data_IF_765677414854
#
_entry.id   IF_765677414854
#
_cell.length_a   1.000
_cell.length_b   1.000
_cell.length_c   1.000
_cell.angle_alpha   90.00
_cell.angle_beta   90.00
_cell.angle_gamma   90.00
#
_symmetry.space_group_name_H-M   'P 1'
#
loop_
_entity.id
_entity.type
_entity.pdbx_description
1 polymer ?
#
# COMPACT_ATOMS: atom_id res chain seq x y z
N UNK A 1 29.41 21.66 -12.97
CA UNK A 1 29.76 20.76 -13.09
C UNK A 1 28.48 19.49 -12.96
N UNK A 2 27.31 19.76 -11.64
CA UNK A 2 26.31 18.79 -11.48
C UNK A 2 25.37 19.14 -12.38
N UNK A 3 25.45 20.63 -12.96
CA UNK A 3 24.34 21.13 -13.91
C UNK A 3 25.38 20.88 -15.62
N UNK A 4 26.24 20.59 -15.51
CA UNK A 4 27.17 19.73 -17.29
C UNK A 4 26.78 18.24 -16.94
N UNK A 5 26.82 18.18 -15.83
CA UNK A 5 26.77 16.02 -15.83
C UNK A 5 25.14 16.15 -16.28
N UNK A 6 24.15 16.62 -15.96
CA UNK A 6 22.69 17.11 -16.40
C UNK A 6 22.45 17.36 -17.75
N UNK A 7 23.31 18.11 -17.90
CA UNK A 7 23.32 18.98 -19.29
C UNK A 7 23.99 17.87 -20.57
N UNK A 8 25.11 17.05 -19.88
CA UNK A 8 25.75 15.92 -21.04
C UNK A 8 24.82 14.88 -20.82
N UNK A 9 24.04 14.55 -19.73
CA UNK A 9 22.90 13.17 -19.46
C UNK A 9 22.15 13.65 -20.90
N UNK A 10 21.65 14.66 -21.21
CA UNK A 10 20.70 15.37 -21.69
C UNK A 10 21.30 15.67 -23.56
N UNK A 11 22.52 15.77 -23.40
CA UNK A 11 23.29 15.85 -25.07
C UNK A 11 23.82 14.46 -25.76
N UNK A 12 24.08 13.40 -24.96
CA UNK A 12 24.13 12.24 -24.94
C UNK A 12 22.90 10.99 -24.74
N UNK A 13 23.16 10.27 -25.90
CA UNK A 13 22.29 8.78 -25.67
C UNK A 13 22.40 8.22 -24.07
N UNK A 14 21.96 8.91 -23.08
CA UNK A 14 22.14 8.42 -21.78
C UNK A 14 21.47 6.91 -22.23
N UNK A 15 20.19 7.09 -22.49
CA UNK A 15 19.65 5.99 -22.87
C UNK A 15 20.80 4.84 -23.24
N UNK A 16 21.43 5.23 -24.74
CA UNK A 16 21.68 4.10 -24.99
C UNK A 16 23.53 3.44 -23.61
N UNK A 17 24.27 4.64 -23.38
CA UNK A 17 24.83 4.36 -22.58
C UNK A 17 24.52 3.44 -21.07
N UNK A 18 23.26 3.87 -20.92
CA UNK A 18 22.73 2.89 -20.03
C UNK A 18 22.39 1.39 -20.49
N UNK A 19 21.82 1.22 -21.46
CA UNK A 19 21.23 0.58 -22.25
C UNK A 19 22.60 -0.51 -22.12
N UNK A 20 23.65 0.41 -23.06
CA UNK A 20 25.20 -0.36 -23.28
C UNK A 20 25.50 -0.88 -22.12
N UNK A 21 26.03 -0.03 -21.02
CA UNK A 21 26.19 -0.64 -19.32
C UNK A 21 25.03 -1.51 -19.20
N UNK A 22 23.89 -1.65 -19.48
CA UNK A 22 23.09 -3.01 -19.16
C UNK A 22 22.85 -3.85 -19.81
N UNK A 23 23.41 -3.73 -20.97
CA UNK A 23 23.47 -4.96 -21.87
C UNK A 23 24.77 -6.37 -22.20
N UNK A 24 26.19 -5.13 -21.68
CA UNK A 24 27.00 -5.54 -21.24
C UNK A 24 26.52 -6.45 -20.49
N UNK A 25 26.09 -8.14 -20.42
CA UNK A 25 26.41 -9.54 -19.77
C UNK A 25 26.85 -10.66 -20.02
N UNK A 26 28.13 -10.57 -19.42
CA UNK A 26 28.28 -11.99 -19.26
C UNK A 26 29.11 -12.48 -17.88
N UNK A 27 28.83 -12.79 -16.50
CA UNK A 27 28.77 -12.89 -15.31
C UNK A 27 30.34 -13.11 -15.28
N UNK A 28 30.67 -13.63 -16.40
CA UNK A 28 32.20 -14.22 -16.02
C UNK A 28 33.27 -13.28 -16.55
N UNK A 29 33.42 -12.06 -17.25
CA UNK A 29 33.90 -11.05 -17.38
C UNK A 29 34.47 -9.76 -16.37
N UNK A 30 35.35 -10.53 -15.37
CA UNK A 30 36.22 -9.83 -14.81
C UNK A 30 36.62 -8.28 -14.73
N UNK A 31 36.69 -8.42 -16.23
CA UNK A 31 37.68 -7.06 -16.83
C UNK A 31 36.54 -5.60 -16.88
N UNK A 32 35.07 -6.25 -16.32
CA UNK A 32 34.15 -4.92 -16.48
C UNK A 32 34.12 -4.19 -15.17
N UNK A 33 34.83 -5.07 -13.94
CA UNK A 33 34.56 -4.73 -12.68
C UNK A 33 34.85 -2.98 -12.40
N UNK A 34 35.44 -2.26 -13.37
CA UNK A 34 35.87 -0.63 -12.79
C UNK A 34 35.06 0.25 -13.02
N UNK A 35 34.27 0.05 -14.35
CA UNK A 35 33.27 1.09 -15.24
C UNK A 35 32.02 1.59 -13.85
N UNK A 36 31.60 0.07 -13.48
CA UNK A 36 30.21 0.27 -12.65
C UNK A 36 30.37 0.64 -11.08
N UNK A 37 31.95 0.50 -10.67
CA UNK A 37 31.96 1.10 -9.26
C UNK A 37 32.24 2.54 -9.77
N UNK A 38 33.06 3.67 -10.77
CA UNK A 38 33.01 4.50 -11.02
C UNK A 38 31.63 5.12 -11.42
N UNK A 39 30.37 4.14 -11.90
CA UNK A 39 29.68 4.54 -12.01
C UNK A 39 28.70 4.85 -11.03
N UNK A 40 28.60 4.13 -10.00
CA UNK A 40 27.99 4.08 -8.62
C UNK A 40 29.14 5.49 -7.85
N UNK A 41 30.05 5.64 -8.27
CA UNK A 41 30.52 7.10 -7.64
C UNK A 41 29.54 8.49 -7.97
N UNK A 42 28.95 8.12 -9.14
CA UNK A 42 27.93 8.99 -9.42
C UNK A 42 26.75 9.78 -8.74
N UNK A 43 26.17 8.50 -8.38
CA UNK A 43 25.12 7.82 -7.56
C UNK A 43 24.93 8.97 -6.26
N UNK A 44 26.14 9.56 -6.16
CA UNK A 44 26.34 9.99 -4.46
C UNK A 44 25.94 11.42 -4.45
N UNK A 45 26.63 11.97 -5.77
CA UNK A 45 25.71 13.41 -6.23
C UNK A 45 24.13 13.36 -6.84
N UNK A 46 24.24 12.25 -7.49
CA UNK A 46 22.98 12.40 -8.09
C UNK A 46 21.56 11.81 -7.16
N UNK A 47 22.26 10.97 -5.60
CA UNK A 47 20.86 11.22 -4.56
C UNK A 47 20.60 12.65 -4.01
N UNK A 48 22.08 13.13 -3.99
CA UNK A 48 21.52 14.49 -3.43
C UNK A 48 20.50 15.48 -4.56
N UNK A 49 20.87 15.54 -5.85
CA UNK A 49 20.33 16.40 -6.48
C UNK A 49 18.89 15.96 -6.68
N UNK A 50 18.79 14.84 -6.39
CA UNK A 50 17.31 14.37 -6.78
C UNK A 50 16.19 14.70 -5.54
N UNK A 51 16.94 15.51 -4.54
CA UNK A 51 15.87 15.80 -3.18
C UNK A 51 15.46 16.97 -3.73
N UNK A 52 15.92 17.96 -4.15
CA UNK A 52 15.03 18.97 -5.30
C UNK A 52 14.71 18.23 -6.41
N UNK A 53 12.81 18.98 -6.09
CA UNK A 53 11.49 18.54 -6.61
C UNK A 53 11.71 18.86 -8.19
N UNK A 54 12.68 19.61 -8.91
CA UNK A 54 12.62 20.17 -10.21
C UNK A 54 13.58 18.98 -10.91
N UNK A 55 13.94 18.47 -10.35
CA UNK A 55 14.94 17.32 -11.28
C UNK A 55 13.99 15.92 -11.01
N UNK A 56 13.48 15.61 -10.03
CA UNK A 56 12.91 14.13 -9.85
C UNK A 56 11.64 14.06 -10.87
N UNK A 57 10.87 15.07 -11.90
CA UNK A 57 9.96 14.85 -13.49
C UNK A 57 11.19 14.18 -14.16
N UNK A 58 12.21 15.09 -14.49
CA UNK A 58 12.98 14.58 -15.08
C UNK A 58 13.74 13.12 -15.12
N UNK A 59 13.73 12.29 -14.10
CA UNK A 59 14.24 11.20 -13.58
C UNK A 59 13.13 9.89 -13.92
N UNK A 60 12.29 10.66 -13.75
CA UNK A 60 10.89 9.96 -13.65
C UNK A 60 10.51 9.21 -15.34
N UNK A 61 10.50 11.09 -16.35
CA UNK A 61 10.20 10.85 -17.75
C UNK A 61 11.51 9.73 -18.65
N UNK A 62 12.71 9.37 -17.62
CA UNK A 62 13.49 8.61 -18.28
C UNK A 62 13.70 7.52 -17.82
N UNK A 63 12.97 7.06 -16.97
CA UNK A 63 12.36 5.68 -16.20
C UNK A 63 14.18 5.51 -15.08
N UNK A 64 14.55 6.79 -14.46
CA UNK A 64 15.99 6.61 -14.47
C UNK A 64 15.09 5.56 -12.54
N UNK A 65 14.41 5.59 -12.42
CA UNK A 65 14.08 4.70 -11.23
C UNK A 65 14.07 3.17 -11.33
N UNK A 66 13.56 2.74 -12.26
CA UNK A 66 13.78 1.45 -12.66
C UNK A 66 15.64 1.19 -12.84
N UNK A 67 16.25 2.00 -13.65
CA UNK A 67 17.65 1.84 -13.55
C UNK A 67 18.32 1.63 -12.73
N UNK A 68 18.06 2.98 -11.63
CA UNK A 68 18.70 2.15 -9.96
C UNK A 68 18.54 1.25 -9.62
N UNK A 69 17.39 0.91 -9.44
CA UNK A 69 17.13 -0.35 -9.11
C UNK A 69 17.71 -1.57 -9.33
N UNK A 70 17.92 -1.56 -10.83
CA UNK A 70 18.44 -2.96 -11.71
C UNK A 70 20.02 -2.44 -11.35
N UNK A 71 20.46 -1.61 -11.42
CA UNK A 71 22.09 -1.36 -10.95
C UNK A 71 22.22 -1.40 -9.21
N UNK A 72 21.06 -1.28 -8.18
CA UNK A 72 21.17 -2.10 -7.18
C UNK A 72 21.11 -3.49 -7.22
N UNK A 73 20.36 -4.14 -7.85
CA UNK A 73 20.63 -5.58 -7.86
C UNK A 73 21.86 -5.86 -8.31
N UNK A 74 22.71 -5.59 -9.33
CA UNK A 74 23.94 -5.71 -9.44
C UNK A 74 24.69 -5.52 -8.61
N UNK A 75 25.01 -4.40 -7.64
CA UNK A 75 25.73 -4.10 -6.86
C UNK A 75 25.55 -5.19 -5.53
N UNK A 76 24.17 -5.67 -5.52
CA UNK A 76 23.97 -6.50 -4.43
C UNK A 76 24.50 -7.90 -5.06
N UNK A 77 24.67 -8.40 -5.75
CA UNK A 77 24.66 -9.53 -6.45
C UNK A 77 26.74 -9.64 -6.52
N UNK A 78 27.21 -8.14 -7.33
CA UNK A 78 29.01 -8.42 -7.09
C UNK A 78 28.98 -8.34 -5.48
N UNK A 79 28.58 -7.84 -4.32
CA UNK A 79 28.92 -7.84 -3.02
C UNK A 79 29.19 -9.47 -2.21
N UNK A 80 28.36 -10.07 -3.37
CA UNK A 80 28.04 -11.43 -2.91
C UNK A 80 27.72 -12.03 -1.53
N UNK A 81 26.86 -11.45 -0.65
CA UNK A 81 26.37 -11.62 0.55
C UNK A 81 26.46 -12.53 1.19
N UNK A 82 26.44 -13.69 0.82
CA UNK A 82 26.02 -15.43 0.55
C UNK A 82 27.26 -15.77 1.55
N UNK A 83 28.54 -15.40 0.97
CA UNK A 83 29.96 -15.66 1.01
C UNK A 83 30.50 -15.62 2.26
N UNK A 84 31.27 -16.07 3.00
CA UNK A 84 32.08 -16.02 3.77
C UNK A 84 33.19 -14.76 4.01
N UNK A 85 33.33 -13.80 4.34
CA UNK A 85 34.27 -12.82 4.69
C UNK A 85 35.49 -13.03 4.60
N UNK A 86 36.64 -12.93 3.45
CA UNK A 86 37.80 -12.58 3.70
C UNK A 86 38.44 -11.08 3.82
N UNK A 87 39.02 -11.09 4.90
CA UNK A 87 39.16 -9.45 4.86
C UNK A 87 39.86 -8.28 3.96
N UNK A 88 40.04 -8.63 2.93
CA UNK A 88 40.52 -8.46 1.68
C UNK A 88 38.68 -7.97 0.96
N UNK A 89 38.09 -8.92 0.81
CA UNK A 89 36.67 -9.04 -0.05
C UNK A 89 35.62 -8.35 0.99
N UNK A 90 36.25 -7.74 2.24
CA UNK A 90 35.22 -7.19 3.14
C UNK A 90 34.89 -5.51 2.83
N UNK A 91 36.02 -5.06 2.64
CA UNK A 91 36.07 -3.39 1.70
C UNK A 91 35.14 -3.39 0.71
N UNK A 92 35.58 -4.51 -0.51
CA UNK A 92 34.78 -4.96 -1.94
C UNK A 92 33.35 -4.48 -1.39
N UNK A 93 32.88 -5.59 -1.00
CA UNK A 93 31.73 -5.76 -0.33
C UNK A 93 30.85 -4.72 0.54
N UNK A 94 31.63 -3.67 1.20
CA UNK A 94 30.95 -2.48 2.00
C UNK A 94 31.17 -1.58 0.48
N UNK A 95 31.65 -1.46 -0.14
CA UNK A 95 31.68 -0.05 -1.26
C UNK A 95 30.30 -0.90 -1.79
N UNK A 96 30.78 -2.14 -2.76
CA UNK A 96 29.22 -2.65 -3.37
C UNK A 96 28.15 -2.33 -2.68
N UNK A 97 27.81 -2.96 -1.22
CA UNK A 97 26.44 -2.49 -0.66
C UNK A 97 26.39 -1.41 -0.61
N UNK A 98 26.98 -0.11 0.13
CA UNK A 98 27.63 1.01 0.16
C UNK A 98 26.43 1.88 -0.73
N UNK A 99 26.61 1.63 -2.19
CA UNK A 99 26.78 1.67 -3.56
C UNK A 99 25.16 1.57 -4.41
N UNK A 100 24.61 0.16 -3.57
CA UNK A 100 23.58 -0.55 -3.81
C UNK A 100 22.64 0.47 -2.67
N UNK A 101 22.92 0.48 -1.72
CA UNK A 101 21.85 1.26 -1.38
C UNK A 101 21.66 2.94 -1.45
N UNK A 102 22.36 3.20 -2.40
CA UNK A 102 22.57 4.49 -2.81
C UNK A 102 21.80 4.46 -3.97
N UNK A 103 21.86 3.50 -4.53
CA UNK A 103 21.10 3.61 -5.90
C UNK A 103 19.82 3.23 -5.76
N UNK A 104 19.68 2.31 -4.14
CA UNK A 104 18.21 1.83 -4.19
C UNK A 104 17.29 3.39 -3.91
N UNK A 105 17.98 3.87 -2.74
CA UNK A 105 17.10 5.19 -2.32
C UNK A 105 17.24 6.17 -3.31
N UNK A 106 17.58 6.26 -4.45
CA UNK A 106 17.71 6.96 -5.59
C UNK A 106 16.59 6.22 -6.91
N UNK A 107 16.06 4.94 -6.82
CA UNK A 107 14.87 4.84 -7.02
C UNK A 107 13.92 5.02 -6.60
N UNK A 108 13.67 4.47 -5.16
CA UNK A 108 12.54 5.32 -4.04
C UNK A 108 12.16 6.61 -4.21
N UNK A 109 12.88 7.59 -4.20
CA UNK A 109 13.00 9.06 -3.97
C UNK A 109 12.62 9.52 -5.42
N UNK A 110 13.04 8.72 -6.64
CA UNK A 110 12.61 9.70 -8.03
C UNK A 110 11.03 8.99 -8.16
N UNK A 111 10.95 8.03 -7.83
CA UNK A 111 9.25 7.19 -8.04
C UNK A 111 8.27 7.79 -7.54
N UNK A 112 9.10 8.63 -6.05
CA UNK A 112 8.10 9.82 -5.12
C UNK A 112 7.51 10.71 -5.71
N UNK A 113 6.22 10.95 -5.16
CA UNK A 113 5.43 12.17 -5.74
C UNK A 113 6.38 13.30 -5.50
N UNK A 114 5.76 14.48 -6.16
CA UNK A 114 6.91 16.15 -6.69
C UNK A 114 6.50 16.47 -5.39
N UNK A 115 5.16 16.32 -4.90
CA UNK A 115 4.67 17.31 -3.54
C UNK A 115 5.25 17.20 -2.30
N UNK A 116 6.22 16.20 -2.53
CA UNK A 116 6.75 15.31 -0.88
C UNK A 116 8.23 15.71 -1.00
N UNK A 117 9.28 15.72 0.15
CA UNK A 117 10.47 15.62 0.30
C UNK A 117 10.61 14.05 0.23
N UNK A 118 12.16 13.60 -0.05
CA UNK A 118 12.56 12.13 0.12
C UNK A 118 12.26 11.13 1.69
N UNK A 119 12.58 12.13 2.44
CA UNK A 119 12.33 12.13 3.90
C UNK A 119 11.17 11.69 4.19
N UNK A 120 10.07 12.35 3.70
CA UNK A 120 8.71 12.45 4.15
C UNK A 120 8.00 10.98 3.96
N UNK A 121 7.63 10.89 5.45
CA UNK A 121 6.66 9.57 4.92
C UNK A 121 5.00 9.25 4.38
N UNK A 122 4.83 10.73 3.45
CA UNK A 122 3.73 10.80 3.30
C UNK A 122 3.94 9.98 1.79
N UNK A 123 5.07 10.05 1.09
CA UNK A 123 5.56 10.02 -0.18
C UNK A 123 5.64 8.75 -0.58
N UNK A 124 5.68 8.12 1.12
CA UNK A 124 5.46 6.19 0.69
C UNK A 124 4.26 5.74 0.30
N UNK A 125 3.19 6.47 1.08
CA UNK A 125 1.44 6.42 0.46
C UNK A 125 0.95 6.31 -1.05
N UNK A 126 1.65 7.52 -1.80
CA UNK A 126 1.15 7.67 -2.66
C UNK A 126 1.85 6.81 -3.92
N UNK A 127 3.17 6.39 -3.47
CA UNK A 127 3.60 5.07 -4.73
C UNK A 127 2.88 4.29 -4.11
N UNK A 128 2.33 3.85 -3.61
CA UNK A 128 1.40 2.38 -3.01
C UNK A 128 0.23 2.57 -4.05
N UNK A 129 -0.19 3.23 -4.92
CA UNK A 129 -1.64 3.42 -5.92
C UNK A 129 -0.69 3.51 -7.43
N UNK A 130 0.17 3.40 -7.84
CA UNK A 130 0.72 3.05 -9.04
C UNK A 130 1.06 1.58 -8.99
N UNK A 131 -0.13 1.14 -9.57
CA UNK A 131 0.10 -0.46 -9.88
C UNK A 131 0.76 -0.43 -11.03
N UNK A 132 1.85 -0.16 -11.04
CA UNK A 132 2.84 -0.75 -12.37
C UNK A 132 2.62 -1.47 -13.24
N UNK A 133 1.65 -1.53 -14.45
CA UNK A 133 1.10 -2.86 -15.02
C UNK A 133 1.78 -3.86 -15.14
N UNK A 134 1.35 -4.45 -14.26
CA UNK A 134 1.53 -5.83 -13.87
C UNK A 134 1.66 -6.58 -15.31
N UNK A 135 3.04 -6.56 -16.33
CA UNK A 135 3.77 -8.06 -16.50
C UNK A 135 4.01 -8.85 -15.57
N UNK A 136 4.06 -9.83 -15.65
CA UNK A 136 3.93 -11.17 -14.58
C UNK A 136 5.82 -11.45 -14.31
N UNK A 137 5.91 -9.85 -13.50
CA UNK A 137 7.20 -10.17 -12.76
C UNK A 137 7.90 -11.64 -12.16
N UNK A 138 8.86 -12.00 -12.96
CA UNK A 138 8.92 -12.99 -12.06
C UNK A 138 9.73 -13.00 -10.91
N UNK A 139 9.59 -13.93 -9.98
CA UNK A 139 9.86 -14.42 -8.60
C UNK A 139 11.71 -14.17 -8.25
N UNK A 140 12.04 -14.38 -9.49
CA UNK A 140 13.82 -14.56 -9.20
C UNK A 140 14.20 -12.76 -9.57
N UNK A 141 13.21 -12.04 -9.46
CA UNK A 141 13.82 -10.76 -9.90
C UNK A 141 13.83 -10.05 -8.81
N UNK A 142 13.38 -10.56 -7.42
CA UNK A 142 13.31 -9.87 -6.27
C UNK A 142 13.64 -10.83 -4.88
N UNK A 143 14.19 -12.26 -5.07
CA UNK A 143 14.95 -12.58 -3.95
C UNK A 143 16.17 -12.47 -3.57
N UNK A 144 16.83 -11.75 -4.28
CA UNK A 144 18.22 -10.11 -3.72
C UNK A 144 17.92 -9.13 -2.85
N UNK A 145 16.52 -8.50 -3.10
CA UNK A 145 16.06 -8.01 -1.70
C UNK A 145 15.92 -8.41 -0.03
N UNK A 146 15.69 -9.26 -0.89
CA UNK A 146 15.89 -10.56 0.38
C UNK A 146 16.66 -10.28 1.44
N UNK A 147 17.59 -11.12 0.63
CA UNK A 147 19.06 -10.81 0.74
C UNK A 147 19.95 -9.69 2.05
N UNK A 148 19.34 -8.93 0.87
CA UNK A 148 19.96 -7.10 0.72
C UNK A 148 18.82 -6.85 2.26
N UNK A 149 17.98 -7.32 2.35
CA UNK A 149 17.01 -6.70 3.66
C UNK A 149 17.69 -7.85 5.39
N UNK A 150 17.91 -8.69 4.78
CA UNK A 150 18.67 -9.55 6.15
C UNK A 150 19.81 -9.11 6.81
N UNK A 151 20.56 -8.95 5.54
CA UNK A 151 22.03 -8.10 5.66
C UNK A 151 22.17 -6.83 6.94
N UNK A 152 21.26 -5.91 6.25
CA UNK A 152 20.94 -4.48 6.40
C UNK A 152 20.18 -4.56 8.16
N UNK A 153 19.42 -5.27 8.27
CA UNK A 153 18.85 -6.04 9.68
C UNK A 153 20.19 -5.74 10.58
N UNK A 154 20.80 -6.62 10.49
CA UNK A 154 21.90 -7.21 11.45
C UNK A 154 23.08 -5.93 11.44
N UNK A 155 22.99 -5.08 10.53
CA UNK A 155 24.22 -4.27 10.80
C UNK A 155 22.81 -2.73 10.96
N UNK A 156 21.31 -3.10 11.72
CA UNK A 156 21.09 -1.90 12.17
C UNK A 156 21.16 -0.99 11.10
N UNK A 157 21.03 -0.99 9.70
CA UNK A 157 20.81 0.20 8.73
C UNK A 157 19.11 0.01 8.36
N UNK A 158 18.66 0.93 9.14
CA UNK A 158 17.03 0.95 9.05
C UNK A 158 16.31 2.01 7.61
N UNK A 159 17.74 2.71 7.06
CA UNK A 159 17.39 3.44 5.92
C UNK A 159 17.31 2.12 4.77
N UNK A 160 18.39 1.23 4.65
CA UNK A 160 18.19 0.68 3.39
C UNK A 160 17.05 -0.33 3.98
N UNK A 161 16.47 -0.83 5.15
CA UNK A 161 15.78 -1.74 5.24
C UNK A 161 14.46 -1.02 4.55
N UNK A 162 14.56 0.08 4.97
CA UNK A 162 12.66 0.89 4.77
C UNK A 162 13.03 1.28 3.41
N UNK A 163 14.00 1.34 2.27
CA UNK A 163 13.89 1.70 0.92
C UNK A 163 13.73 0.11 0.30
N UNK A 164 14.38 -1.30 0.81
CA UNK A 164 13.93 -2.34 0.12
C UNK A 164 12.75 -2.75 0.37
N UNK A 165 12.59 -2.49 1.58
CA UNK A 165 10.82 -3.04 2.06
C UNK A 165 9.41 -1.81 1.30
N UNK A 166 10.39 -0.46 0.63
CA UNK A 166 8.95 0.23 0.03
C UNK A 166 9.56 -0.39 -1.56
N UNK A 167 10.38 -0.52 -2.13
CA UNK A 167 10.75 -1.51 -3.60
C UNK A 167 9.81 -2.66 -3.65
N UNK A 168 9.71 -3.49 -2.37
CA UNK A 168 9.31 -4.92 -2.20
C UNK A 168 8.00 -4.17 -2.58
N UNK A 169 7.63 -3.41 -1.49
CA UNK A 169 5.64 -3.16 -1.69
C UNK A 169 5.31 -2.59 -3.24
N UNK A 170 6.19 -2.24 -4.08
CA UNK A 170 5.67 -1.84 -5.62
C UNK A 170 5.50 -3.39 -6.49
N UNK A 171 6.00 -4.61 -5.68
CA UNK A 171 6.62 -5.80 -6.78
C UNK A 171 5.25 -6.78 -6.48
N UNK A 172 4.28 -6.14 -5.79
CA UNK A 172 3.23 -6.93 -5.40
C UNK A 172 3.00 -8.40 -4.91
N UNK A 173 2.25 -9.18 -5.06
CA UNK A 173 1.99 -10.08 -4.55
C UNK A 173 2.71 -11.59 -5.26
N UNK A 174 3.81 -12.19 -4.31
CA UNK A 174 5.18 -12.83 -4.79
C UNK A 174 4.92 -14.81 -4.55
N UNK A 175 4.72 -15.01 -5.69
CA UNK A 175 4.64 -16.69 -4.94
C UNK A 175 6.47 -17.29 -4.79
N UNK A 176 6.82 -16.79 -3.51
CA UNK A 176 7.65 -17.65 -3.09
C UNK A 176 7.96 -18.94 -1.97
N UNK A 177 8.33 -19.78 -1.85
CA UNK A 177 8.62 -20.62 -0.87
C UNK A 177 8.37 -20.17 0.31
N UNK A 178 7.68 -21.32 1.07
CA UNK A 178 7.81 -20.82 2.87
C UNK A 178 8.28 -20.48 3.22
N UNK A 179 9.84 -21.17 2.81
CA UNK A 179 10.72 -20.67 3.90
C UNK A 179 11.20 -19.29 3.50
N UNK A 180 11.57 -18.67 2.34
CA UNK A 180 11.49 -17.27 1.92
C UNK A 180 10.40 -16.12 2.17
N UNK A 181 9.30 -16.82 2.61
CA UNK A 181 7.76 -16.05 2.95
C UNK A 181 8.38 -15.87 4.02
N UNK A 182 8.53 -16.89 5.19
CA UNK A 182 8.74 -16.98 6.90
C UNK A 182 9.97 -15.59 6.59
N UNK A 183 10.55 -15.76 6.05
CA UNK A 183 11.88 -14.91 6.37
C UNK A 183 11.44 -13.41 5.72
N UNK A 184 10.96 -13.12 5.02
CA UNK A 184 10.31 -12.14 4.48
C UNK A 184 9.18 -11.54 5.55
N UNK A 185 8.47 -12.12 5.86
CA UNK A 185 7.29 -12.19 7.45
C UNK A 185 7.94 -11.31 8.27
N UNK A 186 9.01 -11.90 8.93
CA UNK A 186 10.08 -11.89 9.97
C UNK A 186 10.60 -10.79 9.71
N UNK A 187 11.34 -10.26 8.62
CA UNK A 187 11.60 -8.85 7.80
C UNK A 187 10.37 -7.53 8.48
N UNK A 188 9.47 -7.53 7.55
CA UNK A 188 8.47 -7.15 7.95
C UNK A 188 8.13 -6.41 8.91
N UNK A 189 8.07 -7.68 10.05
CA UNK A 189 7.49 -7.69 11.43
C UNK A 189 8.55 -7.10 12.46
N UNK A 190 10.18 -7.21 11.91
CA UNK A 190 10.81 -6.73 12.12
C UNK A 190 11.36 -5.03 12.11
N UNK A 191 10.85 -5.17 11.18
CA UNK A 191 11.16 -3.26 10.45
C UNK A 191 9.94 -2.74 11.03
N UNK A 192 8.74 -3.00 11.69
CA UNK A 192 7.57 -2.62 12.03
C UNK A 192 7.94 -2.44 13.76
N UNK A 193 8.60 -2.84 14.38
CA UNK A 193 9.15 -2.56 16.01
C UNK A 193 8.90 -1.34 16.25
N UNK A 194 8.73 -1.36 17.66
CA UNK A 194 8.56 0.09 18.71
C UNK A 194 10.14 0.93 18.22
N UNK A 195 11.39 0.20 18.61
CA UNK A 195 12.67 0.67 18.20
C UNK A 195 12.98 1.49 17.02
N UNK A 196 12.46 1.12 15.84
CA UNK A 196 12.18 1.48 14.74
C UNK A 196 11.88 2.90 14.39
N UNK A 197 12.36 3.82 13.23
CA UNK A 197 12.29 5.05 12.89
C UNK A 197 11.03 4.64 11.87
N UNK A 198 9.85 5.93 11.87
CA UNK A 198 8.84 5.96 11.70
C UNK A 198 8.56 5.54 10.06
N UNK A 199 9.54 6.08 9.33
CA UNK A 199 9.66 5.80 8.01
C UNK A 199 9.91 4.12 7.55
N UNK A 200 10.53 3.62 8.64
CA UNK A 200 11.05 2.53 8.07
C UNK A 200 9.46 1.55 8.64
N UNK A 201 9.62 1.98 10.03
CA UNK A 201 8.00 1.12 10.11
C UNK A 201 6.88 1.26 9.11
N UNK A 202 6.47 2.29 9.07
CA UNK A 202 5.84 2.90 7.44
C UNK A 202 5.72 2.27 6.78
N UNK A 203 7.29 1.68 5.63
CA UNK A 203 7.48 1.31 4.50
C UNK A 203 7.68 -0.53 4.94
N UNK A 204 7.83 -1.05 6.17
CA UNK A 204 6.93 -2.27 6.55
C UNK A 204 5.46 -2.85 6.23
N UNK A 205 4.87 -1.55 7.35
CA UNK A 205 3.10 -1.76 6.52
C UNK A 205 3.30 -1.61 5.04
N UNK A 206 3.56 -0.55 4.64
CA UNK A 206 3.03 -0.98 2.86
C UNK A 206 3.40 -2.38 2.36
N UNK A 207 4.79 -2.77 2.87
CA UNK A 207 5.36 -3.90 2.23
C UNK A 207 4.36 -5.07 2.73
N UNK A 208 3.48 -5.21 4.18
CA UNK A 208 3.12 -5.79 4.65
C UNK A 208 1.45 -5.54 3.62
N UNK A 209 1.63 -4.77 3.16
CA UNK A 209 0.11 -4.14 2.41
C UNK A 209 0.19 -4.85 0.92
N UNK A 210 0.98 -4.89 0.71
CA UNK A 210 1.58 -5.54 -0.62
C UNK A 210 1.23 -7.12 -0.60
N UNK A 211 1.52 -8.16 0.51
CA UNK A 211 1.38 -9.32 0.72
C UNK A 211 0.05 -9.76 1.90
N UNK A 212 -0.94 -9.03 2.08
CA UNK A 212 -1.76 -8.95 2.64
C UNK A 212 -2.47 -10.31 2.53
N UNK A 213 -3.07 -10.59 1.43
CA UNK A 213 -4.26 -11.64 1.02
C UNK A 213 -3.00 -13.29 1.21
N UNK A 214 -1.80 -13.10 0.89
CA UNK A 214 -0.80 -14.37 1.53
C UNK A 214 -0.60 -13.99 2.90
N UNK A 215 -0.22 -13.52 4.04
CA UNK A 215 -0.82 -13.44 5.29
C UNK A 215 -1.24 -13.91 5.90
N UNK A 216 -2.55 -13.40 5.57
CA UNK A 216 -4.09 -14.12 5.49
C UNK A 216 -4.44 -15.74 5.35
N UNK A 217 -3.66 -15.78 4.34
CA UNK A 217 -4.09 -17.29 3.92
C UNK A 217 -2.71 -18.07 4.87
N UNK A 218 -1.72 -18.20 4.44
CA UNK A 218 -0.67 -18.60 5.01
C UNK A 218 -0.27 -18.85 6.67
N UNK A 219 0.08 -20.14 6.90
CA UNK A 219 0.03 -20.78 8.52
C UNK A 219 0.72 -20.09 8.85
N UNK A 220 0.95 -19.02 9.63
CA UNK A 220 1.57 -18.74 10.76
C UNK A 220 1.61 -19.24 12.10
N UNK A 221 2.60 -19.05 12.73
CA UNK A 221 2.78 -19.61 13.76
C UNK A 221 2.18 -18.41 14.85
N UNK A 222 1.79 -18.87 16.22
CA UNK A 222 1.22 -17.92 16.97
C UNK A 222 1.73 -17.08 17.08
N UNK A 223 3.04 -17.27 17.45
CA UNK A 223 3.76 -16.11 17.77
C UNK A 223 4.40 -15.05 16.51
N UNK A 224 4.44 -15.56 15.66
CA UNK A 224 4.35 -14.63 14.71
C UNK A 224 3.32 -13.42 14.30
N UNK A 225 1.69 -14.49 14.78
CA UNK A 225 0.83 -13.68 14.22
C UNK A 225 0.46 -12.61 15.54
N UNK A 226 1.09 -12.92 16.39
CA UNK A 226 0.86 -11.49 17.89
C UNK A 226 1.99 -10.76 17.91
N UNK A 227 3.11 -10.87 17.57
CA UNK A 227 4.33 -10.07 16.87
C UNK A 227 3.58 -8.90 15.84
N UNK A 228 3.01 -9.78 14.45
CA UNK A 228 2.62 -8.97 13.40
C UNK A 228 1.47 -8.15 13.82
N UNK A 229 0.04 -8.18 14.51
CA UNK A 229 -0.16 -7.60 14.81
C UNK A 229 -0.34 -6.30 15.65
N UNK A 230 0.25 -6.26 16.55
CA UNK A 230 0.71 -5.53 17.56
C UNK A 230 1.98 -4.41 16.67
N UNK A 231 2.84 -5.58 15.89
CA UNK A 231 3.56 -4.15 14.94
C UNK A 231 2.53 -3.52 14.24
N UNK A 232 2.12 -4.02 13.55
CA UNK A 232 0.68 -3.25 12.72
C UNK A 232 0.26 -2.27 13.66
N UNK A 233 -0.78 -3.06 14.73
CA UNK A 233 -1.30 -1.48 15.54
C UNK A 233 -0.74 -0.72 15.95
N UNK A 234 0.67 -0.83 16.36
CA UNK A 234 1.52 0.28 17.08
C UNK A 234 2.07 1.25 15.80
N UNK A 235 2.45 0.18 14.55
CA UNK A 235 2.89 1.73 13.20
C UNK A 235 1.44 2.08 13.09
N UNK A 236 0.76 1.67 13.01
CA UNK A 236 -0.84 2.76 12.48
C UNK A 236 -0.64 3.76 12.96
N UNK A 237 -0.63 3.68 14.78
CA UNK A 237 -0.72 4.84 15.57
C UNK A 237 0.45 5.92 15.75
N UNK A 238 1.66 5.52 14.60
CA UNK A 238 2.32 6.14 14.97
C UNK A 238 1.80 7.89 13.93
N UNK A 239 2.04 9.13 14.60
CA UNK A 239 2.10 10.52 13.78
C UNK A 239 2.71 10.57 12.76
N UNK A 240 2.60 11.04 11.46
CA UNK A 240 3.15 11.12 10.53
C UNK A 240 3.48 12.92 10.96
N UNK A 241 4.66 13.24 11.06
CA UNK A 241 4.99 14.22 11.67
C UNK A 241 5.14 15.07 10.89
N UNK A 242 4.57 16.61 11.42
CA UNK A 242 4.48 17.75 10.49
C UNK A 242 5.44 17.99 9.69
N UNK A 243 5.61 18.24 8.51
CA UNK A 243 6.74 18.97 8.06
C UNK A 243 7.95 19.81 9.19
N UNK A 244 8.87 19.89 8.50
CA UNK A 244 10.13 20.87 9.54
C UNK A 244 9.45 22.51 8.43
N UNK A 245 9.03 23.10 9.35
CA UNK A 245 8.71 24.52 8.32
C UNK A 245 9.78 25.23 7.84
N UNK A 246 10.41 25.26 6.71
CA UNK A 246 11.25 26.09 5.71
C UNK A 246 10.16 26.76 4.45
N UNK A 247 9.51 26.02 4.45
CA UNK A 247 8.48 26.41 3.04
C UNK A 247 8.22 28.00 2.83
N UNK A 248 8.01 28.49 1.63
CA UNK A 248 7.61 30.06 1.89
C UNK A 248 5.86 29.80 1.70
N UNK A 249 4.99 30.27 2.58
CA UNK A 249 4.03 31.03 2.47
C UNK A 249 2.43 30.78 1.45
N UNK A 250 3.30 29.73 0.10
CA UNK A 250 1.79 30.35 -0.31
C UNK A 250 1.70 28.52 -0.94
N UNK A 251 1.73 27.41 -0.32
CA UNK A 251 1.41 25.97 -0.18
C UNK A 251 0.52 25.95 0.78
N UNK A 252 -1.05 25.54 0.64
CA UNK A 252 -2.07 25.76 1.95
C UNK A 252 -1.71 24.81 2.48
N UNK A 253 -1.49 24.42 3.59
CA UNK A 253 -1.48 23.01 4.55
C UNK A 253 -2.61 22.58 4.11
N UNK A 254 -2.28 20.86 3.47
CA UNK A 254 -3.11 19.68 2.92
C UNK A 254 -3.29 19.56 4.73
N UNK A 255 -4.24 19.13 4.98
CA UNK A 255 -5.30 19.13 6.55
C UNK A 255 -4.61 18.11 7.10
N UNK A 256 -3.73 18.12 8.51
CA UNK A 256 -3.40 16.93 9.02
C UNK A 256 -3.92 15.44 8.84
N UNK A 257 -5.58 15.61 8.45
CA UNK A 257 -6.66 14.82 7.95
C UNK A 257 -6.21 13.60 6.53
N UNK A 258 -5.50 14.42 5.54
CA UNK A 258 -5.52 14.24 4.57
C UNK A 258 -4.08 13.78 4.46
N UNK A 259 -3.22 14.17 5.23
CA UNK A 259 -1.84 13.39 5.45
C UNK A 259 -2.17 11.66 5.82
N UNK A 260 -2.80 11.54 6.95
CA UNK A 260 -3.08 10.18 7.40
C UNK A 260 -3.76 8.81 6.14
N UNK A 261 -3.90 9.63 4.88
CA UNK A 261 -5.53 8.57 4.73
C UNK A 261 -4.87 7.64 3.84
N UNK A 262 -4.11 7.90 3.21
CA UNK A 262 -3.43 6.76 2.51
C UNK A 262 -2.65 5.80 3.32
N UNK A 263 -2.01 5.99 4.22
CA UNK A 263 -1.50 5.15 5.44
C UNK A 263 -2.60 3.73 5.96
N UNK A 264 -4.18 5.03 6.39
CA UNK A 264 -4.91 4.39 7.32
C UNK A 264 -5.66 3.57 5.91
N UNK A 265 -5.93 3.89 5.26
CA UNK A 265 -6.43 2.95 3.62
C UNK A 265 -5.71 1.92 3.77
N UNK A 266 -4.34 1.84 3.88
CA UNK A 266 -3.32 0.80 3.47
C UNK A 266 -3.72 -0.14 4.93
N UNK A 267 -3.45 0.62 6.09
CA UNK A 267 -3.52 -0.44 7.35
C UNK A 267 -5.26 -0.97 7.30
N UNK A 268 -6.68 -0.19 6.84
CA UNK A 268 -7.34 -0.95 6.81
C UNK A 268 -7.82 -1.92 6.10
N UNK A 269 -7.18 -2.26 4.64
CA UNK A 269 -7.12 -2.64 3.60
C UNK A 269 -6.13 -4.67 4.30
N UNK A 270 -5.29 -3.83 5.27
CA UNK A 270 -4.97 -5.37 5.62
C UNK A 270 -5.49 -6.14 6.76
N UNK A 271 -6.21 -4.71 7.54
CA UNK A 271 -7.16 -5.29 8.73
C UNK A 271 -8.56 -6.48 7.83
N UNK A 272 -9.41 -5.13 6.74
CA UNK A 272 -10.18 -6.12 6.15
C UNK A 272 -9.41 -7.57 5.27
N UNK A 273 -8.13 -7.77 5.06
CA UNK A 273 -8.11 -8.92 4.78
C UNK A 273 -7.49 -10.01 5.59
N UNK A 274 -6.95 -9.73 6.62
CA UNK A 274 -6.82 -10.40 7.96
C UNK A 274 -8.20 -11.17 8.42
N UNK A 275 -9.14 -10.32 8.51
CA UNK A 275 -10.42 -10.63 9.16
C UNK A 275 -11.67 -11.72 7.82
N UNK A 276 -10.69 -11.53 6.74
CA UNK A 276 -11.20 -12.81 6.02
C UNK A 276 -10.43 -14.46 6.44
N UNK A 277 -9.93 -14.42 7.23
CA UNK A 277 -9.66 -15.66 7.67
C UNK A 277 -9.23 -15.73 8.96
N UNK A 278 -10.41 -16.88 9.46
CA UNK A 278 -11.01 -16.45 11.33
C UNK A 278 -9.79 -17.04 12.42
N UNK A 279 -8.52 -17.21 11.60
CA UNK A 279 -7.11 -17.66 12.76
C UNK A 279 -6.85 -15.87 13.31
N UNK A 280 -7.24 -14.87 12.44
CA UNK A 280 -7.16 -13.43 12.78
C UNK A 280 -7.81 -13.54 13.98
N UNK A 281 -9.01 -13.61 14.11
CA UNK A 281 -10.10 -12.85 14.85
C UNK A 281 -9.91 -12.61 16.21
N UNK A 282 -9.46 -13.38 17.24
CA UNK A 282 -8.92 -13.09 18.24
C UNK A 282 -7.73 -12.29 18.57
N UNK A 283 -6.77 -12.36 17.56
CA UNK A 283 -5.24 -11.11 17.42
C UNK A 283 -6.21 -9.82 17.03
N UNK A 284 -7.21 -9.62 15.92
CA UNK A 284 -7.74 -8.34 15.73
C UNK A 284 -8.57 -7.49 16.82
N UNK A 285 -9.64 -8.59 17.53
CA UNK A 285 -10.40 -8.12 18.56
C UNK A 285 -9.55 -8.24 20.11
N UNK A 286 -8.14 -8.92 19.86
CA UNK A 286 -7.49 -8.53 21.50
C UNK A 286 -6.40 -7.27 21.62
N UNK A 287 -5.82 -7.14 20.35
CA UNK A 287 -4.76 -6.22 19.92
C UNK A 287 -5.61 -4.88 19.29
N UNK A 288 -6.85 -4.55 19.79
CA UNK A 288 -7.81 -3.58 19.75
C UNK A 288 -7.78 -2.82 18.22
N UNK A 289 -7.97 -3.53 16.76
CA UNK A 289 -7.76 -3.40 15.46
C UNK A 289 -9.33 -2.95 15.61
N UNK A 290 -10.27 -3.28 16.32
CA UNK A 290 -11.73 -3.38 15.67
C UNK A 290 -11.77 -1.97 16.27
N UNK A 291 -11.88 -1.68 17.43
CA UNK A 291 -11.91 -0.71 18.48
C UNK A 291 -11.37 0.24 17.07
N UNK A 292 -10.08 0.52 16.38
CA UNK A 292 -9.29 1.28 15.68
C UNK A 292 -10.36 1.80 14.90
N UNK A 293 -10.65 0.81 14.37
CA UNK A 293 -11.66 0.75 12.95
C UNK A 293 -12.77 1.66 13.40
N UNK A 294 -13.20 1.54 14.17
CA UNK A 294 -14.71 2.06 14.69
C UNK A 294 -14.48 3.24 15.19
N UNK A 295 -13.60 3.71 15.67
CA UNK A 295 -12.85 4.74 16.17
C UNK A 295 -12.52 5.99 14.74
N UNK A 296 -11.89 4.92 13.62
CA UNK A 296 -11.74 6.31 12.32
C UNK A 296 -12.97 6.44 11.73
N UNK A 297 -14.06 4.94 11.28
CA UNK A 297 -15.57 5.15 11.41
C UNK A 297 -15.68 6.61 11.73
N UNK A 298 -15.90 6.72 13.17
CA UNK A 298 -16.20 7.71 14.11
C UNK A 298 -16.18 9.39 13.28
N UNK A 299 -14.68 9.55 12.95
CA UNK A 299 -14.02 10.30 12.74
C UNK A 299 -14.44 10.94 11.56
N UNK A 300 -14.80 9.62 10.09
CA UNK A 300 -15.06 9.83 8.84
C UNK A 300 -16.87 10.06 9.12
N UNK A 301 -17.69 9.71 9.86
CA UNK A 301 -18.39 10.53 9.90
C UNK A 301 -18.61 11.73 10.30
N UNK A 302 -18.13 12.27 11.44
CA UNK A 302 -17.87 13.85 12.17
C UNK A 302 -17.31 14.57 10.75
N UNK A 303 -16.58 14.33 10.45
CA UNK A 303 -15.53 15.51 9.38
C UNK A 303 -16.84 15.99 8.01
N UNK A 304 -17.87 15.17 8.27
CA UNK A 304 -18.59 15.43 6.86
C UNK A 304 -20.28 16.50 7.34
N UNK A 305 -20.16 17.08 8.91
CA UNK A 305 -20.73 17.23 9.69
C UNK A 305 -20.61 19.46 9.81
N UNK A 306 -18.99 19.23 9.74
CA UNK A 306 -18.31 20.62 10.04
C UNK A 306 -17.97 21.18 8.49
N UNK A 307 -18.60 20.91 7.52
CA UNK A 307 -18.72 21.52 6.59
C UNK A 307 -17.06 22.57 5.97
N UNK A 308 -16.51 22.43 6.93
CA UNK A 308 -15.11 22.47 6.34
C UNK A 308 -13.93 22.16 5.90
N UNK A 309 -14.13 20.81 5.69
CA UNK A 309 -13.20 19.79 5.36
C UNK A 309 -13.86 19.56 3.95
N UNK A 310 -13.96 19.94 3.08
CA UNK A 310 -13.83 19.64 1.66
C UNK A 310 -12.80 19.23 0.77
N UNK A 311 -11.78 19.32 1.55
CA UNK A 311 -9.96 19.04 0.86
C UNK A 311 -9.83 17.73 0.92
N UNK A 312 -10.63 16.55 1.85
CA UNK A 312 -10.35 15.24 1.59
C UNK A 312 -10.91 15.18 0.42
N UNK A 313 -10.03 14.21 -0.67
CA UNK A 313 -10.80 14.21 -2.03
C UNK A 313 -11.63 12.92 -1.74
N UNK A 314 -13.13 13.50 -2.02
CA UNK A 314 -14.15 12.48 -2.14
C UNK A 314 -14.03 10.85 -2.38
N UNK A 315 -12.63 11.00 -2.90
CA UNK A 315 -12.42 9.37 -3.80
C UNK A 315 -12.02 8.81 -2.51
N UNK A 316 -10.62 9.44 -1.77
CA UNK A 316 -10.46 8.50 -0.77
C UNK A 316 -11.03 8.37 0.31
N UNK A 317 -11.80 9.51 0.95
CA UNK A 317 -12.86 9.27 1.97
C UNK A 317 -13.96 8.58 1.24
N UNK A 318 -14.40 7.69 0.04
CA UNK A 318 -15.04 7.07 -0.18
C UNK A 318 -14.15 5.63 -0.21
N UNK A 319 -13.35 5.43 -0.74
CA UNK A 319 -12.48 3.77 -0.37
C UNK A 319 -11.94 3.85 0.92
N UNK A 320 -11.83 4.61 1.93
CA UNK A 320 -11.65 4.13 3.10
C UNK A 320 -13.03 3.53 3.99
N UNK A 321 -14.14 4.07 3.73
CA UNK A 321 -15.75 4.42 3.93
C UNK A 321 -15.91 2.94 3.13
N UNK A 322 -15.72 2.37 2.60
CA UNK A 322 -15.78 1.36 1.41
C UNK A 322 -15.49 0.00 2.45
N UNK A 323 -13.96 -0.38 2.88
CA UNK A 323 -13.77 -1.56 3.79
C UNK A 323 -14.20 -1.43 5.37
N UNK A 324 -14.27 0.36 5.59
CA UNK A 324 -14.76 0.34 7.18
C UNK A 324 -16.21 -0.23 7.17
N UNK A 325 -16.80 0.20 6.17
CA UNK A 325 -17.88 -0.56 6.41
C UNK A 325 -18.26 -2.23 6.28
N UNK A 326 -17.48 -2.75 5.61
CA UNK A 326 -17.07 -4.13 5.83
C UNK A 326 -16.64 -4.92 6.41
N UNK A 327 -15.62 -3.94 7.38
CA UNK A 327 -15.48 -4.50 8.58
C UNK A 327 -16.48 -4.72 9.96
N UNK A 328 -16.62 -3.49 9.65
CA UNK A 328 -18.01 -3.44 10.79
C UNK A 328 -18.88 -4.28 10.81
N UNK A 329 -19.22 -4.72 9.45
CA UNK A 329 -20.62 -4.98 8.95
C UNK A 329 -20.21 -6.71 9.94
N UNK A 330 -19.16 -7.19 9.03
CA UNK A 330 -18.65 -8.76 9.87
C UNK A 330 -18.54 -8.72 10.93
N UNK A 331 -18.36 -7.59 12.05
CA UNK A 331 -18.36 -7.69 13.64
C UNK A 331 -19.71 -7.68 14.33
N UNK A 332 -20.96 -7.18 13.45
CA UNK A 332 -22.23 -7.57 13.99
C UNK A 332 -22.72 -8.53 14.42
N UNK A 333 -22.18 -9.71 13.96
CA UNK A 333 -22.11 -11.30 14.24
C UNK A 333 -21.42 -11.63 15.84
N UNK A 334 -20.67 -10.97 16.36
CA UNK A 334 -19.43 -11.33 17.35
C UNK A 334 -19.77 -10.01 18.47
N UNK A 335 -21.00 -9.00 18.28
CA UNK A 335 -20.35 -8.12 19.81
C UNK A 335 -21.82 -8.56 20.43
N UNK A 336 -20.98 -9.24 21.98
CA UNK A 336 -21.18 -9.18 23.10
C UNK A 336 -20.11 -7.89 23.21
N UNK A 337 -20.19 -6.94 23.29
CA UNK A 337 -19.49 -5.76 23.50
C UNK A 337 -19.11 -5.91 25.15
N UNK A 338 -18.11 -5.37 25.95
CA UNK A 338 -17.83 -5.45 26.98
C UNK A 338 -18.06 -4.18 27.86
N UNK A 339 -19.03 -4.07 29.20
CA UNK A 339 -19.28 -3.20 29.77
C UNK A 339 -17.92 -2.65 30.55
N UNK A 340 -17.47 -1.59 30.29
CA UNK A 340 -16.39 -1.05 30.91
C UNK A 340 -16.42 -0.07 31.95
N UNK A 341 -15.44 -0.41 33.02
CA UNK A 341 -15.78 -0.49 34.44
C UNK A 341 -16.19 1.11 34.85
N UNK A 342 -15.84 2.07 33.84
CA UNK A 342 -16.10 3.53 34.06
C UNK A 342 -17.51 4.27 34.07
N UNK A 343 -18.61 3.41 33.30
CA UNK A 343 -20.13 3.40 33.54
C UNK A 343 -20.61 4.53 32.33
N UNK A 344 -19.90 5.25 31.73
CA UNK A 344 -20.19 6.58 31.20
C UNK A 344 -19.37 6.09 29.89
N UNK A 345 -20.10 5.16 29.04
CA UNK A 345 -20.21 5.16 27.34
C UNK A 345 -21.08 5.34 26.71
N UNK A 346 -21.50 6.47 25.46
CA UNK A 346 -23.02 6.26 25.15
C UNK A 346 -22.72 5.26 24.20
N UNK A 347 -23.36 4.25 23.96
CA UNK A 347 -23.02 3.33 22.72
C UNK A 347 -23.41 4.25 21.57
N UNK A 348 -22.10 3.90 21.28
CA UNK A 348 -22.18 4.45 20.14
C UNK A 348 -23.46 3.69 19.10
N UNK A 349 -24.15 4.06 18.73
CA UNK A 349 -25.02 2.80 17.66
C UNK A 349 -24.50 2.66 16.26
N UNK A 350 -23.70 1.27 16.50
CA UNK A 350 -22.80 1.22 15.55
C UNK A 350 -23.49 0.59 14.48
N UNK A 351 -25.05 0.19 14.34
CA UNK A 351 -25.60 -0.11 13.25
C UNK A 351 -25.87 1.15 12.85
N UNK A 352 -26.55 2.27 13.06
CA UNK A 352 -26.50 3.56 12.49
C UNK A 352 -25.26 4.40 11.83
N UNK A 353 -23.91 4.15 12.49
CA UNK A 353 -22.39 3.99 12.29
C UNK A 353 -22.48 3.62 10.63
N UNK A 354 -22.63 2.33 10.69
CA UNK A 354 -22.30 1.16 9.75
C UNK A 354 -23.28 1.76 8.55
N UNK A 355 -24.50 1.68 8.59
CA UNK A 355 -25.33 2.43 7.72
C UNK A 355 -24.85 3.61 6.97
N UNK A 356 -24.55 4.86 7.47
CA UNK A 356 -23.99 5.64 6.88
C UNK A 356 -22.70 5.17 5.81
N UNK A 357 -22.23 4.33 6.53
CA UNK A 357 -20.68 4.05 6.12
C UNK A 357 -21.37 3.15 4.59
N UNK A 358 -21.88 2.02 4.76
CA UNK A 358 -22.82 1.45 3.12
C UNK A 358 -22.87 2.30 2.21
N UNK A 359 -24.14 3.45 2.48
CA UNK A 359 -24.21 4.51 1.63
C UNK A 359 -23.28 5.07 1.37
N UNK A 360 -22.13 5.44 2.17
CA UNK A 360 -20.94 6.42 1.49
C UNK A 360 -20.11 5.30 0.13
N UNK A 361 -19.78 4.03 0.69
CA UNK A 361 -19.10 2.87 0.04
C UNK A 361 -20.21 2.71 -1.13
N UNK A 362 -21.71 2.96 -1.26
CA UNK A 362 -22.29 2.84 -2.58
C UNK A 362 -21.91 3.45 -4.09
N UNK A 363 -22.05 4.74 -2.96
CA UNK A 363 -21.44 6.71 -3.43
C UNK A 363 -20.52 6.17 -4.44
N UNK A 364 -19.29 5.51 -3.76
CA UNK A 364 -17.92 5.07 -3.67
C UNK A 364 -17.53 4.51 -4.97
N UNK A 365 -17.89 3.10 -4.71
CA UNK A 365 -18.11 2.17 -5.65
C UNK A 365 -18.89 2.44 -6.55
N UNK A 366 -20.27 3.04 -7.20
CA UNK A 366 -20.62 3.61 -8.27
C UNK A 366 -19.89 5.14 -9.14
N UNK A 367 -19.11 5.28 -8.51
CA UNK A 367 -18.21 6.47 -8.99
C UNK A 367 -16.66 6.00 -9.48
N UNK A 368 -16.65 4.55 -9.47
CA UNK A 368 -15.33 4.15 -9.63
C UNK A 368 -15.42 2.58 -11.21
N UNK A 369 -14.25 2.46 -11.33
CA UNK A 369 -14.16 1.46 -12.24
C UNK A 369 -13.78 0.58 -11.13
N UNK A 370 -14.41 -0.72 -11.16
CA UNK A 370 -14.29 -1.73 -10.46
C UNK A 370 -13.04 -2.56 -10.42
N UNK A 371 -12.09 -2.00 -9.37
CA UNK A 371 -11.46 -2.87 -9.12
C UNK A 371 -11.32 -4.09 -8.39
N UNK A 372 -10.30 -5.26 -8.46
CA UNK A 372 -10.10 -6.41 -7.86
C UNK A 372 -10.35 -6.21 -6.29
N UNK A 373 -10.25 -4.93 -5.88
CA UNK A 373 -10.30 -4.64 -4.34
C UNK A 373 -12.53 -4.22 -4.22
N UNK A 374 -12.28 -3.30 -4.82
CA UNK A 374 -13.61 -3.35 -4.56
C UNK A 374 -14.76 -4.28 -4.95
N UNK A 375 -13.99 -5.31 -5.56
CA UNK A 375 -15.15 -6.33 -6.14
C UNK A 375 -15.17 -7.26 -5.28
N UNK A 376 -14.05 -7.51 -3.91
CA UNK A 376 -14.55 -8.20 -3.02
C UNK A 376 -15.10 -7.77 -1.65
N UNK A 377 -15.25 -6.35 -1.64
CA UNK A 377 -15.92 -5.72 -0.78
C UNK A 377 -17.46 -5.57 -0.89
N UNK A 378 -17.96 -6.07 -2.43
CA UNK A 378 -19.33 -5.41 -2.93
C UNK A 378 -20.21 -6.82 -1.80
N UNK A 379 -19.50 -7.96 -2.04
CA UNK A 379 -20.84 -9.10 -1.73
C UNK A 379 -21.09 -9.07 -0.46
N UNK A 380 -19.95 -8.44 0.70
CA UNK A 380 -20.38 -8.09 2.31
C UNK A 380 -21.15 -6.92 1.90
N UNK A 381 -21.40 -5.84 1.42
CA UNK A 381 -21.72 -4.70 0.95
C UNK A 381 -23.11 -5.08 0.27
N UNK A 382 -23.55 -5.79 -0.44
CA UNK A 382 -25.20 -6.30 -0.59
C UNK A 382 -25.97 -7.42 0.48
N UNK A 383 -25.13 -8.32 1.09
CA UNK A 383 -25.62 -8.76 2.03
C UNK A 383 -25.48 -8.01 3.57
N UNK A 384 -25.19 -6.93 3.63
CA UNK A 384 -25.41 -6.17 4.58
C UNK A 384 -26.54 -5.17 4.52
N UNK A 385 -26.20 -4.62 3.05
CA UNK A 385 -27.58 -3.45 2.91
C UNK A 385 -29.40 -4.49 2.86
N UNK A 386 -28.66 -5.90 2.35
CA UNK A 386 -30.17 -6.72 2.46
C UNK A 386 -30.47 -6.81 3.83
N UNK A 387 -29.72 -6.97 4.42
CA UNK A 387 -30.06 -7.11 6.02
C UNK A 387 -30.58 -6.22 6.53
N UNK A 388 -30.24 -4.84 6.38
CA UNK A 388 -30.88 -3.63 6.61
C UNK A 388 -32.09 -3.01 5.99
N UNK A 389 -32.36 -3.49 4.91
CA UNK A 389 -33.35 -3.41 4.11
C UNK A 389 -34.49 -3.98 4.28
N UNK A 390 -34.27 -6.03 4.41
CA UNK A 390 -35.32 -6.68 4.91
C UNK A 390 -35.96 -6.29 6.61
N UNK A 391 -34.44 -5.63 7.36
CA UNK A 391 -35.15 -5.55 9.01
C UNK A 391 -36.22 -4.67 9.34
N UNK A 392 -36.87 -3.72 8.40
CA UNK A 392 -37.23 -2.14 7.98
C UNK A 392 -36.58 -1.49 8.95
N UNK A 393 -35.11 -0.88 9.02
CA UNK A 393 -34.41 -0.24 10.15
C UNK A 393 -34.22 1.15 9.32
N UNK A 394 -34.01 0.86 7.71
CA UNK A 394 -33.40 2.20 7.31
C UNK A 394 -34.10 2.31 5.88
N UNK A 395 -34.46 3.84 5.61
CA UNK A 395 -34.97 3.89 3.92
C UNK A 395 -33.95 3.94 3.32
N UNK A 396 -34.13 2.98 2.03
CA UNK A 396 -32.85 3.76 1.10
C UNK A 396 -33.22 4.37 0.07
N UNK A 397 -32.64 5.85 -0.20
CA UNK A 397 -32.67 6.82 -1.09
C UNK A 397 -32.63 6.37 -2.45
N UNK A 398 -33.60 6.94 -3.14
CA UNK A 398 -33.38 6.89 -4.43
C UNK A 398 -31.88 6.65 -5.04
N UNK A 399 -30.65 7.80 -4.41
CA UNK A 399 -29.52 7.90 -4.94
C UNK A 399 -28.74 6.60 -4.41
N UNK A 400 -29.59 5.63 -3.64
CA UNK A 400 -28.68 4.73 -3.24
C UNK A 400 -29.26 3.34 -3.89
N UNK A 401 -30.40 3.20 -4.34
CA UNK A 401 -31.03 2.55 -5.09
C UNK A 401 -30.21 2.72 -6.63
N UNK A 402 -29.91 3.87 -7.33
CA UNK A 402 -29.13 3.91 -8.36
C UNK A 402 -28.07 3.32 -8.42
N UNK A 403 -26.90 4.11 -7.37
CA UNK A 403 -25.17 3.44 -6.72
C UNK A 403 -25.65 2.16 -6.90
N UNK A 404 -26.53 1.07 -6.27
CA UNK A 404 -26.43 -0.10 -6.55
C UNK A 404 -26.82 -0.82 -7.59
N UNK A 405 -27.56 -0.29 -8.17
CA UNK A 405 -28.17 -1.15 -9.84
C UNK A 405 -26.62 -1.06 -10.38
N UNK A 406 -26.06 0.33 -10.62
CA UNK A 406 -24.80 0.42 -11.29
C UNK A 406 -23.81 -0.13 -10.94
N UNK A 407 -23.86 -0.47 -9.89
CA UNK A 407 -22.38 -1.49 -9.42
C UNK A 407 -22.64 -3.14 -9.48
N UNK A 408 -24.20 -3.53 -8.97
CA UNK A 408 -24.48 -4.69 -9.67
C UNK A 408 -24.43 -5.00 -11.05
N UNK A 409 -24.85 -4.34 -11.76
CA UNK A 409 -24.82 -4.62 -13.38
C UNK A 409 -23.91 -4.37 -14.35
N UNK A 410 -22.37 -3.31 -13.49
CA UNK A 410 -21.23 -3.90 -13.90
C UNK A 410 -20.34 -5.27 -13.59
N UNK A 411 -20.76 -5.66 -12.13
CA UNK A 411 -20.09 -6.70 -12.16
C UNK A 411 -20.68 -7.73 -12.70
N UNK A 412 -22.00 -7.93 -13.11
CA UNK A 412 -22.41 -8.50 -14.20
C UNK A 412 -22.30 -8.78 -15.12
N UNK A 413 -21.62 -7.58 -15.98
CA UNK A 413 -20.68 -7.99 -17.38
C UNK A 413 -19.31 -8.42 -17.03
N UNK A 414 -18.35 -8.34 -16.01
CA UNK A 414 -17.32 -8.61 -15.41
C UNK A 414 -17.52 -10.11 -15.02
N UNK A 415 -18.55 -10.45 -14.37
CA UNK A 415 -18.37 -12.31 -13.77
C UNK A 415 -19.15 -13.00 -15.34
N UNK A 416 -19.06 -13.96 -16.38
CA UNK A 416 -19.19 -14.48 -17.24
C UNK A 416 -19.56 -16.07 -16.63
N UNK A 417 -19.58 -16.03 -15.38
CA UNK A 417 -20.01 -17.51 -14.54
C UNK A 417 -20.86 -17.27 -12.97
N UNK A 418 -22.04 -18.19 -13.05
CA UNK A 418 -22.87 -18.33 -12.95
C UNK A 418 -23.25 -18.47 -10.97
N UNK A 419 -21.89 -17.82 -10.40
CA UNK A 419 -21.97 -18.21 -8.22
C UNK A 419 -22.65 -17.53 -7.72
N UNK A 420 -23.00 -16.46 -7.74
CA UNK A 420 -23.41 -15.81 -7.22
C UNK A 420 -24.82 -14.65 -7.26
N UNK A 421 -25.47 -15.37 -8.38
CA UNK A 421 -26.49 -14.21 -9.16
C UNK A 421 -28.26 -14.47 -8.11
N UNK A 422 -28.13 -15.39 -7.48
CA UNK A 422 -29.49 -15.00 -6.20
C UNK A 422 -29.15 -13.90 -5.55
N UNK A 423 -27.93 -13.75 -4.90
CA UNK A 423 -28.28 -12.80 -3.46
C UNK A 423 -28.20 -11.29 -4.54
N UNK A 424 -27.73 -10.94 -5.58
CA UNK A 424 -27.79 -9.86 -6.59
C UNK A 424 -29.19 -9.91 -7.05
N UNK A 425 -29.66 -11.03 -7.62
CA UNK A 425 -31.77 -10.42 -7.95
C UNK A 425 -32.40 -10.94 -6.56
N UNK A 426 -31.71 -10.95 -5.33
CA UNK A 426 -32.63 -11.06 -4.00
C UNK A 426 -32.67 -9.14 -4.14
N UNK A 427 -31.23 -8.66 -4.13
CA UNK A 427 -31.21 -7.04 -3.57
C UNK A 427 -31.69 -6.49 -4.95
N UNK A 428 -32.04 -6.71 -6.31
CA UNK A 428 -32.25 -6.29 -7.26
C UNK A 428 -34.05 -6.03 -7.04
N UNK A 429 -34.52 -7.02 -6.25
CA UNK A 429 -35.86 -7.51 -6.28
C UNK A 429 -36.46 -6.56 -5.13
N UNK A 430 -35.74 -6.90 -3.96
CA UNK A 430 -36.63 -6.00 -2.89
C UNK A 430 -35.93 -4.51 -3.19
N UNK A 431 -35.20 -4.23 -3.88
CA UNK A 431 -34.91 -2.89 -3.82
C UNK A 431 -35.92 -1.90 -5.10
N UNK A 432 -36.43 -2.86 -5.84
CA UNK A 432 -37.86 -2.79 -6.51
C UNK A 432 -36.78 -2.23 -8.31
N UNK A 433 -35.90 -2.92 -8.22
CA UNK A 433 -34.81 -2.64 -9.57
C UNK A 433 -35.32 -3.83 -10.95
N UNK A 434 -35.95 -4.69 -10.40
CA UNK A 434 -36.37 -5.64 -11.49
C UNK A 434 -35.75 -5.57 -13.16
N UNK A 435 -37.12 -4.35 -13.25
CA UNK A 435 -37.01 -3.57 -14.82
C UNK A 435 -35.93 -2.87 -15.15
N UNK A 436 -35.52 -2.34 -14.21
CA UNK A 436 -34.27 -1.39 -14.73
C UNK A 436 -33.22 -1.99 -14.90
N UNK A 437 -32.64 -3.14 -14.66
CA UNK A 437 -31.17 -3.20 -14.36
C UNK A 437 -30.93 -3.73 -15.89
N UNK A 438 -31.95 -4.72 -16.17
CA UNK A 438 -32.09 -5.28 -18.12
C UNK A 438 -31.68 -4.02 -18.77
N UNK A 439 -32.50 -2.65 -18.67
CA UNK A 439 -32.29 -1.58 -19.27
C UNK A 439 -30.90 -1.19 -19.56
N UNK A 440 -30.37 -0.89 -18.12
CA UNK A 440 -29.14 -0.53 -18.01
C UNK A 440 -27.91 -1.20 -18.45
N UNK A 441 -28.01 -2.44 -18.67
CA UNK A 441 -26.48 -3.64 -19.56
C UNK A 441 -26.36 -3.27 -20.48
N UNK A 442 -28.07 -3.12 -21.57
CA UNK A 442 -27.67 -2.61 -22.90
C UNK A 442 -26.69 -1.29 -23.38
N UNK A 443 -27.10 -0.52 -22.71
CA UNK A 443 -26.51 0.92 -22.81
C UNK A 443 -24.72 0.83 -22.35
N UNK A 444 -24.46 0.12 -21.49
CA UNK A 444 -23.27 -0.33 -20.86
C UNK A 444 -22.38 -1.26 -22.41
N UNK A 445 -22.40 -1.78 -22.77
CA UNK A 445 -22.14 -3.02 -23.92
C UNK A 445 -21.76 -2.01 -25.10
N UNK A 446 -22.62 -1.28 -25.27
CA UNK A 446 -22.45 0.17 -26.40
C UNK A 446 -21.41 0.78 -26.65
N UNK A 447 -20.73 1.67 -25.38
CA UNK A 447 -20.04 2.52 -25.45
C UNK A 447 -18.72 2.10 -24.86
#
# INVERSE_FOLDING_TARGET
>A
MLLQVVQSLQDRDLQATLEQGLSATSPNDQENGLEDVDIALLFRPLSVLIEAVEYRQLFRDHNLHIWALQLCRRMVQRANIKSPLNPIAADHQYQCLSSARTALHLSIVADADLMYSAGDCRALWKCTRVGINHGKRRREDFTWLLDFIVHHRDTKDHLAVGDALQAMSTVGEVEWPENLMQVYYSSICAAMGPDIPARTRHSGMAALHAVRRKVASDDLTPSMMVNLSLALFSTAALSIDPPVDDQPSNALPLSESARSLGRDLCYIQVIFALQQARKWDEYLVNDGHLERCAGLAATLENENRSGHTRVLSQLDAGHLALYLAAILAREQHHTTFSTDAAGISTPMNTNKLCWKLIRKAWAYASSQRLDEGVQRVVPILVQHTLRHVKGGQQNVSRSMEAAVSKVLAALRSISSVDADDDQVNELTELLGLGEKVESTTKLYIES
#
